data_IF_916009421157
#
_entry.id   IF_916009421157
#
_cell.length_a   1.000
_cell.length_b   1.000
_cell.length_c   1.000
_cell.angle_alpha   90.00
_cell.angle_beta   90.00
_cell.angle_gamma   90.00
#
_symmetry.space_group_name_H-M   'P 1'
#
loop_
_entity.id
_entity.type
_entity.pdbx_description
1 polymer ?
#
# COMPACT_ATOMS: atom_id res chain seq x y z
N UNK A 1 1.58 40.56 -16.91
CA UNK A 1 0.83 39.10 -16.53
C UNK A 1 2.14 38.10 -16.26
N UNK A 2 2.45 37.67 -14.94
CA UNK A 2 3.65 37.24 -14.92
C UNK A 2 3.80 35.27 -15.66
N UNK A 3 5.00 35.31 -16.04
CA UNK A 3 5.26 34.21 -16.53
C UNK A 3 5.61 33.28 -15.41
N UNK A 4 5.23 33.20 -13.88
CA UNK A 4 5.39 32.69 -12.97
C UNK A 4 4.47 31.11 -12.46
N UNK A 5 3.66 31.14 -13.58
CA UNK A 5 2.57 29.63 -13.48
C UNK A 5 3.13 29.04 -14.49
N UNK A 6 3.69 29.12 -14.80
CA UNK A 6 4.51 27.79 -16.23
C UNK A 6 5.57 27.01 -15.09
N UNK A 7 5.72 27.36 -14.47
CA UNK A 7 6.70 26.05 -13.15
C UNK A 7 6.17 25.89 -12.01
N UNK A 8 4.70 26.20 -12.02
CA UNK A 8 4.43 25.67 -10.38
C UNK A 8 4.05 24.51 -10.71
N UNK A 9 4.79 23.61 -9.57
CA UNK A 9 4.46 22.03 -8.77
C UNK A 9 3.27 22.41 -8.38
N UNK A 10 2.31 21.20 -8.73
CA UNK A 10 0.96 21.59 -8.65
C UNK A 10 1.09 20.93 -7.08
N UNK A 11 0.64 21.77 -6.20
CA UNK A 11 -0.09 21.53 -4.88
C UNK A 11 -1.50 21.07 -4.58
N UNK A 12 -1.55 20.39 -3.93
CA UNK A 12 -2.87 19.24 -3.10
C UNK A 12 -2.77 19.13 -1.73
N UNK A 13 -3.36 19.78 -1.36
CA UNK A 13 -3.70 19.73 0.29
C UNK A 13 -4.52 18.54 0.12
N UNK A 14 -4.00 17.39 1.09
CA UNK A 14 -5.26 16.24 1.22
C UNK A 14 -5.62 16.43 2.36
N UNK A 15 -7.03 15.79 2.87
CA UNK A 15 -7.49 15.79 4.20
C UNK A 15 -7.98 14.66 3.96
N UNK A 16 -7.70 12.93 4.52
CA UNK A 16 -8.31 12.03 4.31
C UNK A 16 -9.38 11.54 5.58
N UNK A 17 -9.94 11.26 6.10
CA UNK A 17 -10.58 11.05 7.19
C UNK A 17 -10.15 9.04 7.47
N UNK A 18 -9.67 8.74 8.31
CA UNK A 18 -9.27 7.39 8.59
C UNK A 18 -10.74 6.93 9.61
N UNK A 19 -11.36 5.65 8.80
CA UNK A 19 -11.74 5.26 9.46
C UNK A 19 -11.92 3.50 9.30
N UNK A 20 -10.47 2.98 9.05
CA UNK A 20 -9.86 1.61 9.34
C UNK A 20 -10.18 0.42 10.24
N UNK A 21 -10.62 -0.10 10.64
CA UNK A 21 -11.40 -0.61 11.82
C UNK A 21 -10.02 -1.07 12.50
N UNK A 22 -8.56 -1.20 12.28
CA UNK A 22 -7.47 -1.71 13.05
C UNK A 22 -6.79 -0.54 14.11
N UNK A 23 -7.51 0.11 13.62
CA UNK A 23 -6.72 1.87 14.20
C UNK A 23 -7.74 2.82 14.83
N UNK A 24 -9.27 2.85 14.12
CA UNK A 24 -10.47 3.98 14.69
C UNK A 24 -10.64 4.94 13.80
N UNK A 25 -11.00 5.86 14.49
CA UNK A 25 -11.20 6.90 13.91
C UNK A 25 -10.15 8.19 13.72
N UNK A 26 -9.99 8.46 12.88
CA UNK A 26 -8.84 9.13 12.50
C UNK A 26 -8.84 10.42 11.41
N UNK A 27 -7.56 11.05 11.01
CA UNK A 27 -7.58 11.66 9.51
C UNK A 27 -5.70 11.78 9.37
N UNK A 28 -5.86 11.58 8.07
CA UNK A 28 -4.38 12.32 7.30
C UNK A 28 -4.31 13.25 6.43
N UNK A 29 -3.47 14.24 7.62
CA UNK A 29 -3.29 15.68 6.80
C UNK A 29 -1.95 15.38 5.96
N UNK A 30 -1.64 15.67 4.77
CA UNK A 30 -0.42 15.90 3.70
C UNK A 30 -0.85 17.01 3.02
N UNK A 31 0.40 17.03 1.87
CA UNK A 31 0.93 17.97 1.27
C UNK A 31 1.34 17.46 0.20
N UNK A 32 0.75 17.27 -0.55
CA UNK A 32 1.39 16.45 -2.22
C UNK A 32 2.13 17.93 -3.07
N UNK A 33 2.94 17.88 -3.61
CA UNK A 33 3.65 18.49 -4.59
C UNK A 33 3.49 17.16 -5.92
N UNK A 34 2.82 17.69 -7.20
CA UNK A 34 2.88 16.86 -8.18
C UNK A 34 3.08 17.82 -9.43
N UNK A 35 4.76 17.37 -9.93
CA UNK A 35 5.01 17.96 -11.30
C UNK A 35 4.05 17.42 -12.90
N UNK A 36 4.13 18.68 -13.76
CA UNK A 36 3.45 18.42 -14.72
C UNK A 36 3.69 16.80 -15.29
N UNK A 37 2.52 15.94 -15.84
CA UNK A 37 2.83 15.02 -16.24
C UNK A 37 2.98 15.39 -17.98
N UNK A 38 3.90 15.08 -18.98
CA UNK A 38 3.85 14.90 -20.61
C UNK A 38 2.90 14.34 -20.86
N UNK A 39 1.62 15.99 -21.42
CA UNK A 39 0.66 15.26 -22.07
C UNK A 39 0.64 14.22 -23.23
N UNK A 40 1.90 14.53 -23.82
CA UNK A 40 2.14 13.81 -25.30
C UNK A 40 3.14 12.45 -25.02
N UNK A 41 3.36 12.03 -23.90
CA UNK A 41 3.54 10.83 -23.48
C UNK A 41 2.83 9.15 -23.89
N UNK A 42 3.06 8.52 -23.98
CA UNK A 42 2.46 7.47 -24.59
C UNK A 42 1.81 6.67 -23.43
N UNK A 43 1.31 5.46 -23.02
CA UNK A 43 1.14 5.19 -21.85
C UNK A 43 2.28 4.56 -21.61
N UNK A 44 2.40 4.28 -20.51
CA UNK A 44 4.12 3.82 -19.58
C UNK A 44 4.91 4.70 -19.46
N UNK A 45 4.58 6.20 -20.08
CA UNK A 45 5.93 6.72 -19.63
C UNK A 45 5.12 8.09 -19.40
N UNK A 46 6.09 9.78 -19.61
CA UNK A 46 5.83 11.30 -18.84
C UNK A 46 4.88 11.00 -17.85
N UNK A 47 5.30 10.02 -16.46
CA UNK A 47 5.32 9.66 -15.22
C UNK A 47 5.78 11.17 -14.18
N UNK A 48 4.40 11.61 -13.23
CA UNK A 48 5.14 12.97 -12.70
C UNK A 48 5.86 13.09 -11.55
N UNK A 49 6.58 13.48 -11.20
CA UNK A 49 7.51 13.41 -10.16
C UNK A 49 6.48 14.01 -8.91
N UNK A 50 6.13 13.10 -7.66
CA UNK A 50 5.84 13.12 -6.72
C UNK A 50 6.20 13.07 -5.13
N UNK A 51 5.94 14.69 -4.59
CA UNK A 51 6.28 14.50 -3.52
C UNK A 51 5.46 14.69 -2.28
N UNK A 52 5.58 14.19 -1.26
CA UNK A 52 4.38 13.76 -0.17
C UNK A 52 4.70 14.11 1.16
N UNK A 53 4.40 15.26 1.77
CA UNK A 53 4.45 15.10 3.24
C UNK A 53 3.14 14.76 3.70
N UNK A 54 3.35 14.14 4.95
CA UNK A 54 1.77 14.15 5.78
C UNK A 54 1.94 13.78 7.16
N UNK A 55 1.17 13.70 7.94
CA UNK A 55 0.59 13.60 9.25
C UNK A 55 -0.68 12.48 9.63
N UNK A 56 -0.38 11.55 10.53
CA UNK A 56 -1.89 10.71 10.50
C UNK A 56 -2.19 11.13 12.15
N UNK A 57 -3.31 10.84 12.65
CA UNK A 57 -3.69 10.75 14.19
C UNK A 57 -5.09 9.99 14.00
N UNK A 58 -4.95 9.15 14.72
CA UNK A 58 -6.57 8.65 15.40
C UNK A 58 -7.42 8.74 16.90
N UNK A 59 -8.47 8.23 16.81
CA UNK A 59 -8.76 8.35 18.17
C UNK A 59 -8.04 7.05 19.55
N UNK A 60 -7.92 6.08 18.68
CA UNK A 60 -7.39 5.11 19.89
C UNK A 60 -5.51 5.41 20.06
N UNK A 61 -5.20 6.53 19.67
CA UNK A 61 -4.04 7.19 19.90
C UNK A 61 -2.87 6.84 18.77
N UNK A 62 -3.22 5.84 17.77
CA UNK A 62 -2.38 5.90 16.59
C UNK A 62 -1.82 7.08 15.64
N UNK A 63 -0.30 7.36 15.71
CA UNK A 63 -0.23 8.60 15.10
C UNK A 63 1.15 8.18 14.32
N UNK A 64 1.19 9.06 13.38
CA UNK A 64 2.53 9.09 12.43
C UNK A 64 3.14 10.36 11.60
N UNK A 65 4.10 9.96 11.13
CA UNK A 65 4.16 11.63 10.17
C UNK A 65 5.26 10.20 8.89
N UNK A 66 4.78 10.99 7.70
CA UNK A 66 5.03 10.17 6.87
C UNK A 66 5.71 11.50 5.41
N UNK A 67 6.74 10.97 5.15
CA UNK A 67 8.03 11.51 4.12
C UNK A 67 7.90 10.68 3.01
N UNK A 68 7.73 11.64 1.82
CA UNK A 68 8.53 10.40 0.40
C UNK A 68 8.41 11.32 -1.27
N UNK A 69 9.49 11.10 -1.49
CA UNK A 69 9.42 11.87 -2.60
C UNK A 69 9.80 10.73 -4.09
N UNK A 70 9.46 11.04 -5.29
CA UNK A 70 9.53 9.87 -6.43
C UNK A 70 9.75 10.96 -7.58
N UNK A 71 11.14 10.62 -8.28
CA UNK A 71 11.26 11.24 -9.54
C UNK A 71 11.54 10.59 -10.53
N UNK A 72 11.39 11.11 -10.86
CA UNK A 72 12.26 11.23 -12.65
C UNK A 72 12.85 11.47 -13.29
N UNK A 73 14.27 11.11 -13.86
CA UNK A 73 15.27 11.94 -14.41
C UNK A 73 15.69 10.63 -15.73
N UNK A 74 16.71 11.56 -16.38
CA UNK A 74 17.58 11.06 -17.76
C UNK A 74 16.27 10.81 -18.86
N UNK A 75 15.07 11.60 -18.98
CA UNK A 75 13.97 11.34 -19.67
C UNK A 75 13.39 10.18 -19.29
N UNK A 76 12.79 9.79 -18.41
CA UNK A 76 12.34 8.92 -17.67
C UNK A 76 12.83 7.22 -17.87
N UNK A 77 14.40 7.40 -17.55
CA UNK A 77 15.22 6.13 -17.81
C UNK A 77 15.63 6.17 -16.09
N UNK A 78 15.27 7.16 -15.41
CA UNK A 78 15.98 6.40 -13.64
C UNK A 78 14.58 6.97 -13.27
N UNK A 79 14.28 6.06 -12.65
CA UNK A 79 13.26 6.73 -11.21
C UNK A 79 14.52 6.66 -9.76
N UNK A 80 13.66 7.36 -8.68
CA UNK A 80 14.38 7.53 -7.42
C UNK A 80 13.19 7.37 -6.73
N UNK A 81 12.95 6.62 -5.71
CA UNK A 81 11.91 6.90 -4.64
C UNK A 81 12.81 6.65 -3.38
N UNK A 82 12.64 7.91 -2.40
CA UNK A 82 13.61 8.30 -1.02
C UNK A 82 11.74 8.28 -0.53
N UNK A 83 11.92 7.81 0.89
CA UNK A 83 10.79 8.03 1.53
C UNK A 83 11.23 7.18 3.27
N UNK A 84 10.70 8.34 4.41
CA UNK A 84 10.92 8.31 5.86
C UNK A 84 9.36 8.22 6.42
N UNK A 85 9.76 7.25 7.36
CA UNK A 85 7.92 6.90 8.06
C UNK A 85 8.57 7.11 9.98
N UNK A 86 8.09 7.92 10.47
CA UNK A 86 8.04 7.54 12.17
C UNK A 86 6.50 7.60 12.93
N UNK A 87 6.42 6.23 13.16
CA UNK A 87 5.13 6.11 13.63
C UNK A 87 4.94 5.47 14.83
N UNK A 88 3.75 5.50 15.70
CA UNK A 88 3.18 4.48 17.14
C UNK A 88 2.02 3.97 16.95
N UNK A 89 1.41 3.21 16.31
CA UNK A 89 0.66 2.29 15.90
C UNK A 89 -0.20 1.57 16.89
N UNK A 90 -1.38 1.82 17.61
CA UNK A 90 -1.97 1.01 18.45
C UNK A 90 -2.90 -0.21 17.71
N UNK A 91 -3.02 -1.53 17.99
CA UNK A 91 -3.21 -2.43 16.82
C UNK A 91 -3.51 -3.75 18.09
N UNK A 92 -4.31 -4.44 17.26
CA UNK A 92 -4.82 -5.83 17.90
C UNK A 92 -3.78 -6.91 17.80
N UNK A 93 -3.17 -8.02 18.31
CA UNK A 93 -2.47 -9.02 17.81
C UNK A 93 -3.66 -9.77 17.78
N UNK A 94 -4.14 -11.16 16.78
CA UNK A 94 -5.11 -11.78 16.40
C UNK A 94 -3.96 -13.54 16.47
N UNK A 95 -2.88 -13.64 16.86
CA UNK A 95 -2.25 -14.59 16.33
C UNK A 95 -2.53 -15.04 15.32
N UNK A 96 -2.45 -16.70 15.03
CA UNK A 96 -2.41 -17.44 14.00
C UNK A 96 -3.60 -18.16 13.93
N UNK A 97 -4.15 -18.54 12.42
CA UNK A 97 -4.99 -19.06 12.29
C UNK A 97 -6.47 -19.16 12.61
N UNK A 98 -7.59 -19.08 12.03
CA UNK A 98 -9.22 -18.64 11.96
C UNK A 98 -9.72 -19.43 13.39
N UNK A 99 -9.01 -20.82 14.21
CA UNK A 99 -9.39 -21.32 15.37
C UNK A 99 -8.52 -20.98 16.43
N UNK A 100 -7.21 -20.11 16.44
CA UNK A 100 -6.42 -19.86 17.18
C UNK A 100 -7.66 -19.04 18.65
N UNK A 101 -7.34 -19.28 19.38
CA UNK A 101 -7.31 -18.27 20.90
C UNK A 101 -7.17 -17.04 20.75
N UNK A 102 -5.97 -16.25 20.60
CA UNK A 102 -6.07 -14.92 19.82
C UNK A 102 -7.07 -14.19 18.83
N UNK A 103 -7.22 -15.55 17.82
CA UNK A 103 -8.20 -14.65 16.98
C UNK A 103 -9.56 -14.52 17.48
N UNK A 104 -10.01 -14.72 18.53
CA UNK A 104 -10.99 -14.67 19.43
C UNK A 104 -10.97 -13.58 20.48
N UNK A 105 -10.08 -13.57 21.10
CA UNK A 105 -9.09 -12.92 22.17
C UNK A 105 -8.45 -11.77 21.78
N UNK A 106 -8.11 -10.84 20.98
CA UNK A 106 -6.92 -10.38 20.65
C UNK A 106 -6.30 -9.44 21.85
N UNK A 107 -5.19 -9.72 21.23
CA UNK A 107 -3.93 -8.62 22.42
C UNK A 107 -3.72 -6.96 21.91
N UNK A 108 -3.86 -5.94 22.24
CA UNK A 108 -3.73 -5.00 22.02
C UNK A 108 -2.16 -4.53 22.19
N UNK A 109 -1.38 -3.79 21.35
CA UNK A 109 -0.19 -3.95 21.55
C UNK A 109 0.13 -2.69 20.95
N UNK A 110 1.03 -1.49 21.32
CA UNK A 110 1.94 -0.62 20.66
C UNK A 110 3.40 -0.72 19.70
N UNK A 111 2.57 -0.25 18.25
CA UNK A 111 3.99 -0.72 17.20
C UNK A 111 4.74 0.45 17.09
N UNK A 112 5.95 1.01 17.67
CA UNK A 112 6.49 2.01 17.41
C UNK A 112 7.65 1.33 16.12
N UNK A 113 7.25 2.31 15.35
CA UNK A 113 8.05 2.13 13.83
C UNK A 113 8.83 3.32 13.38
N UNK A 114 10.05 3.49 13.04
CA UNK A 114 11.00 4.51 12.18
C UNK A 114 11.83 4.51 11.51
N UNK A 115 12.26 4.33 10.23
CA UNK A 115 12.87 4.02 9.24
C UNK A 115 13.01 4.83 7.92
N UNK A 116 13.51 4.71 7.28
CA UNK A 116 13.94 4.96 6.21
C UNK A 116 14.26 4.44 4.76
N UNK A 117 13.54 4.18 3.49
CA UNK A 117 14.38 3.93 2.09
C UNK A 117 14.77 4.90 1.49
N UNK A 118 15.30 4.05 0.28
CA UNK A 118 16.07 4.94 -0.73
C UNK A 118 15.77 3.70 -1.50
N UNK A 119 16.02 3.52 -3.19
CA UNK A 119 15.72 3.15 -4.17
C UNK A 119 15.72 3.44 -5.70
N UNK A 120 16.45 2.94 -6.36
CA UNK A 120 16.59 3.54 -7.82
C UNK A 120 15.87 2.18 -8.86
N UNK A 121 14.94 2.67 -9.91
CA UNK A 121 14.68 1.70 -10.83
C UNK A 121 15.17 2.19 -12.21
N UNK A 122 15.86 1.55 -12.91
CA UNK A 122 16.54 1.87 -14.45
C UNK A 122 15.36 1.09 -15.16
N UNK A 123 14.87 1.83 -16.61
CA UNK A 123 13.77 1.42 -17.71
C UNK A 123 15.24 0.73 -18.63
N UNK A 124 14.64 -0.11 -18.66
CA UNK A 124 15.51 -1.35 -20.17
C UNK A 124 14.94 -0.91 -21.38
N UNK A 125 15.94 -0.59 -22.05
CA UNK A 125 15.51 0.25 -23.39
C UNK A 125 14.68 1.22 -23.33
N UNK A 126 13.59 0.87 -24.20
CA UNK A 126 12.46 1.83 -24.62
C UNK A 126 11.35 1.00 -24.67
N UNK A 127 11.17 0.08 -23.22
CA UNK A 127 10.41 -0.41 -22.86
C UNK A 127 9.56 -0.08 -21.75
N UNK A 128 8.53 -1.02 -21.25
CA UNK A 128 7.38 -0.41 -20.06
C UNK A 128 7.88 -0.94 -18.54
N UNK A 129 9.41 -2.09 -19.14
CA UNK A 129 9.99 -2.79 -17.90
C UNK A 129 11.47 -1.93 -17.45
N UNK A 130 11.08 -2.15 -16.35
CA UNK A 130 12.04 -1.72 -15.14
C UNK A 130 12.66 -2.19 -13.96
N UNK A 131 13.92 -2.60 -13.83
CA UNK A 131 15.09 -3.03 -12.56
C UNK A 131 15.04 -2.11 -11.53
N UNK A 132 15.54 -2.67 -10.18
CA UNK A 132 15.28 -1.31 -9.11
C UNK A 132 15.82 -2.27 -8.13
N UNK A 133 17.19 -1.33 -7.72
CA UNK A 133 17.85 -1.97 -6.45
C UNK A 133 17.38 -0.82 -5.26
N UNK A 134 16.97 -1.17 -3.61
CA UNK A 134 16.98 -0.95 -3.09
C UNK A 134 17.56 -0.76 -1.30
N UNK A 135 17.45 0.07 -0.77
CA UNK A 135 17.55 -0.46 0.47
C UNK A 135 17.03 0.40 1.53
N UNK A 136 16.90 -0.49 2.88
CA UNK A 136 15.65 0.20 3.72
C UNK A 136 16.72 -0.08 5.16
N UNK A 137 16.43 0.68 6.51
CA UNK A 137 16.61 0.95 7.53
C UNK A 137 15.42 1.22 8.34
N UNK A 138 15.37 0.73 9.70
CA UNK A 138 14.10 0.92 10.58
C UNK A 138 14.79 0.37 11.89
N UNK A 139 14.15 1.10 13.02
CA UNK A 139 13.79 0.38 14.43
C UNK A 139 12.65 0.44 14.83
N UNK A 140 12.71 -1.02 15.49
CA UNK A 140 10.62 -1.05 15.55
C UNK A 140 10.65 -1.66 16.86
N UNK A 141 9.53 -1.09 17.86
CA UNK A 141 9.38 -1.98 19.05
C UNK A 141 7.89 -1.92 19.12
N UNK A 142 7.93 -3.27 19.28
CA UNK A 142 6.31 -3.95 19.77
C UNK A 142 5.93 -3.97 21.07
N UNK A 143 5.15 -3.37 21.71
CA UNK A 143 4.86 -3.75 23.60
C UNK A 143 3.48 -4.12 23.84
N UNK A 144 2.91 -5.23 24.31
CA UNK A 144 1.98 -5.59 25.12
C UNK A 144 1.92 -4.33 26.37
N UNK A 145 0.45 -4.54 26.34
CA UNK A 145 -0.30 -4.10 27.72
C UNK A 145 -0.80 -5.32 28.44
N UNK A 146 0.07 -6.16 28.94
CA UNK A 146 0.29 -7.26 29.95
C UNK A 146 0.38 -6.97 30.65
N UNK A 147 0.11 -7.89 32.18
CA UNK A 147 0.64 -7.62 33.50
C UNK A 147 2.08 -9.54 33.51
N UNK A 148 2.19 -9.72 32.31
CA UNK A 148 3.30 -10.74 31.84
C UNK A 148 4.14 -10.50 30.38
N UNK A 149 5.02 -11.04 30.31
CA UNK A 149 5.94 -10.91 29.30
C UNK A 149 5.07 -11.65 28.27
N UNK A 150 4.86 -10.94 27.49
CA UNK A 150 4.23 -12.19 26.24
C UNK A 150 5.60 -12.37 25.22
N UNK A 151 5.22 -13.62 24.66
CA UNK A 151 6.27 -14.09 24.16
C UNK A 151 6.44 -13.39 22.88
N UNK A 152 5.67 -12.74 22.36
CA UNK A 152 6.12 -11.86 21.18
C UNK A 152 6.31 -10.48 21.63
N UNK A 153 6.78 -10.18 22.86
CA UNK A 153 7.13 -9.13 23.06
C UNK A 153 8.52 -8.31 22.07
N UNK A 154 8.62 -7.20 21.59
CA UNK A 154 9.82 -7.13 21.15
C UNK A 154 10.24 -5.74 21.09
N UNK A 155 11.13 -5.63 22.39
CA UNK A 155 11.67 -3.95 23.16
C UNK A 155 12.16 -3.14 22.04
N UNK A 156 12.60 -3.72 21.11
CA UNK A 156 13.76 -2.91 19.97
C UNK A 156 14.13 -3.94 19.01
N UNK A 157 14.04 -3.75 18.14
CA UNK A 157 14.38 -4.44 16.73
C UNK A 157 15.05 -3.60 15.46
N UNK A 158 16.45 -3.58 15.16
CA UNK A 158 16.71 -3.25 13.81
C UNK A 158 16.23 -3.96 12.48
N UNK A 159 15.84 -2.92 11.66
CA UNK A 159 16.25 -3.88 10.37
C UNK A 159 17.17 -3.61 9.01
N UNK A 160 17.94 -3.90 8.71
CA UNK A 160 18.18 -3.58 7.75
C UNK A 160 18.21 -4.68 6.21
N UNK A 161 17.63 -4.04 5.17
CA UNK A 161 17.79 -5.01 4.44
C UNK A 161 17.67 -4.37 2.93
N UNK A 162 18.09 -5.35 1.79
CA UNK A 162 18.42 -4.61 0.60
C UNK A 162 16.91 -5.15 -0.15
N UNK A 163 16.55 -4.35 -1.26
CA UNK A 163 15.18 -4.70 -2.01
C UNK A 163 15.50 -5.00 -3.50
N UNK A 164 15.50 -5.64 -4.21
CA UNK A 164 15.54 -5.86 -5.60
C UNK A 164 13.95 -6.39 -6.26
N UNK A 165 13.98 -5.25 -7.46
CA UNK A 165 12.65 -5.41 -8.15
C UNK A 165 12.61 -5.75 -9.56
N UNK A 166 11.79 -6.02 -9.78
CA UNK A 166 11.23 -5.94 -11.46
C UNK A 166 9.93 -5.71 -11.34
N UNK A 167 9.64 -4.39 -12.38
CA UNK A 167 8.48 -3.72 -12.83
C UNK A 167 8.24 -3.46 -13.60
N UNK A 168 6.98 -4.23 -14.59
CA UNK A 168 6.12 -3.56 -16.01
C UNK A 168 5.14 -2.95 -15.40
N UNK A 169 5.47 -1.50 -16.21
CA UNK A 169 3.94 -0.25 -16.48
C UNK A 169 3.85 -0.17 -17.59
N UNK A 170 2.32 -0.47 -18.38
CA UNK A 170 1.89 0.09 -19.38
C UNK A 170 0.64 0.74 -18.84
N UNK A 171 0.14 1.15 -18.02
CA UNK A 171 -1.12 1.64 -16.92
C UNK A 171 -1.06 3.01 -18.51
N UNK A 172 -2.58 3.68 -18.20
CA UNK A 172 -2.66 4.73 -19.06
C UNK A 172 -2.41 5.86 -17.91
N UNK A 173 -2.60 5.87 -16.34
CA UNK A 173 -2.79 6.67 -15.73
C UNK A 173 -2.25 5.94 -14.32
N UNK A 174 -1.46 6.67 -13.74
CA UNK A 174 -0.94 6.01 -12.04
C UNK A 174 -2.14 6.21 -11.49
N UNK A 175 -2.92 7.62 -11.30
CA UNK A 175 -3.66 7.33 -10.36
C UNK A 175 -5.07 7.11 -10.19
N UNK A 176 -5.47 7.36 -11.57
CA UNK A 176 -7.10 6.57 -12.08
C UNK A 176 -7.00 5.31 -12.97
N UNK A 177 -6.28 4.12 -12.98
CA UNK A 177 -6.21 3.74 -14.85
C UNK A 177 -7.22 3.19 -15.33
N UNK A 178 -7.26 2.94 -16.42
CA UNK A 178 -8.42 2.43 -17.19
C UNK A 178 -8.38 1.29 -18.15
N UNK A 179 -6.71 1.40 -18.38
CA UNK A 179 -5.95 0.49 -19.23
C UNK A 179 -4.82 0.00 -19.06
N UNK A 180 -4.20 -0.77 -19.92
CA UNK A 180 -3.10 -1.32 -19.25
C UNK A 180 -2.64 -2.25 -18.29
N UNK A 181 -1.57 -2.41 -17.67
CA UNK A 181 -1.01 -3.26 -16.73
C UNK A 181 0.05 -2.84 -16.06
N UNK A 182 0.02 -3.62 -15.10
CA UNK A 182 0.81 -3.28 -13.89
C UNK A 182 1.44 -4.54 -13.06
N UNK A 183 2.87 -4.74 -13.33
CA UNK A 183 3.06 -5.94 -12.53
C UNK A 183 4.67 -5.32 -11.89
N UNK A 184 4.29 -6.66 -10.64
CA UNK A 184 6.15 -5.97 -10.27
C UNK A 184 6.34 -7.30 -9.06
N UNK A 185 7.31 -8.04 -9.59
CA UNK A 185 7.93 -8.93 -8.80
C UNK A 185 9.32 -8.16 -7.62
N UNK A 186 9.12 -8.67 -6.54
CA UNK A 186 9.82 -7.73 -5.53
C UNK A 186 10.62 -8.85 -4.90
N UNK A 187 12.09 -8.74 -4.34
CA UNK A 187 12.87 -9.70 -3.19
C UNK A 187 13.36 -9.06 -2.39
N UNK A 188 12.83 -9.01 -1.10
CA UNK A 188 13.90 -8.31 -0.03
C UNK A 188 14.36 -8.95 0.80
N UNK A 189 15.99 -8.74 1.34
CA UNK A 189 16.57 -9.63 2.12
C UNK A 189 17.36 -8.77 2.76
N UNK A 190 16.84 -9.27 4.36
CA UNK A 190 17.03 -8.38 5.56
C UNK A 190 18.11 -9.93 6.64
N UNK A 191 19.23 -9.15 6.73
CA UNK A 191 20.17 -10.08 7.18
C UNK A 191 21.48 -9.35 8.13
N UNK A 192 21.94 -9.89 9.01
CA UNK A 192 22.81 -9.16 10.10
C UNK A 192 24.27 -8.52 9.49
N UNK A 193 24.53 -8.10 8.04
CA UNK A 193 25.24 -7.92 7.09
C UNK A 193 25.09 -6.99 6.44
N UNK A 194 23.30 -6.74 6.97
CA UNK A 194 23.03 -5.60 6.00
C UNK A 194 21.99 -4.38 6.78
N UNK A 195 22.77 -4.67 8.39
CA UNK A 195 22.59 -4.20 9.57
C UNK A 195 21.05 -4.42 10.52
N UNK A 196 20.61 -6.18 10.07
CA UNK A 196 18.95 -6.09 10.82
C UNK A 196 19.83 -6.87 12.05
N UNK A 197 18.66 -6.65 12.98
CA UNK A 197 19.15 -7.83 14.00
C UNK A 197 18.46 -9.38 13.48
N UNK A 198 17.38 -9.62 12.76
CA UNK A 198 16.57 -10.50 12.23
C UNK A 198 17.01 -10.85 10.86
N UNK A 199 16.89 -11.95 10.71
CA UNK A 199 17.14 -13.18 9.50
C UNK A 199 15.94 -13.03 8.68
N UNK A 200 15.62 -12.61 7.51
CA UNK A 200 14.41 -13.21 6.90
C UNK A 200 14.36 -12.46 5.12
N UNK A 201 13.82 -13.40 4.58
CA UNK A 201 13.46 -13.21 3.14
C UNK A 201 11.69 -13.07 2.63
N UNK A 202 11.55 -11.83 2.04
CA UNK A 202 10.09 -11.27 1.55
C UNK A 202 10.15 -10.88 0.12
N UNK A 203 9.41 -12.31 -0.27
CA UNK A 203 8.78 -12.31 -1.81
C UNK A 203 7.73 -11.74 -1.73
N UNK A 204 7.27 -10.58 -2.66
CA UNK A 204 5.99 -10.34 -3.30
C UNK A 204 6.17 -9.78 -4.75
N UNK A 205 4.89 -10.52 -5.46
CA UNK A 205 4.40 -10.54 -6.57
C UNK A 205 2.84 -9.46 -6.34
N UNK A 206 3.01 -8.47 -7.14
CA UNK A 206 1.77 -7.99 -7.43
C UNK A 206 1.63 -7.37 -9.19
N UNK A 207 0.43 -8.30 -9.60
CA UNK A 207 -0.03 -8.19 -10.94
C UNK A 207 -1.30 -7.06 -10.59
N UNK A 208 -1.72 -6.27 -12.28
CA UNK A 208 -2.79 -5.62 -11.82
C UNK A 208 -2.75 -5.63 -13.38
N UNK A 209 -4.57 -5.93 -14.15
CA UNK A 209 -4.80 -5.66 -15.17
C UNK A 209 -5.92 -4.65 -15.60
N UNK A 210 -6.07 -3.60 -16.07
CA UNK A 210 -7.35 -2.82 -16.73
C UNK A 210 -7.60 -2.61 -18.15
N UNK A 211 -9.29 -3.12 -18.30
CA UNK A 211 -9.74 -3.56 -19.65
C UNK A 211 -11.30 -2.35 -19.86
N UNK A 212 -10.66 -1.11 -20.40
CA UNK A 212 -11.43 -0.44 -21.25
C UNK A 212 -12.73 -1.15 -22.00
N UNK A 213 -13.35 -1.21 -21.48
CA UNK A 213 -14.90 -2.16 -21.58
C UNK A 213 -15.76 -1.40 -22.53
N UNK A 214 -15.78 0.06 -22.49
CA UNK A 214 -16.50 0.83 -23.38
C UNK A 214 -15.63 2.18 -23.16
N UNK A 215 -16.33 3.80 -23.70
CA UNK A 215 -16.07 4.86 -23.46
C UNK A 215 -16.26 5.55 -21.82
N UNK A 216 -17.31 4.73 -20.92
CA UNK A 216 -18.06 4.96 -19.73
C UNK A 216 -17.27 4.28 -18.58
N UNK A 217 -16.74 2.72 -19.10
CA UNK A 217 -16.56 1.55 -18.27
C UNK A 217 -15.39 0.76 -18.39
N UNK A 218 -15.15 0.25 -16.98
CA UNK A 218 -13.34 0.19 -17.10
C UNK A 218 -13.63 -0.97 -16.04
N UNK A 219 -13.15 -2.15 -16.48
CA UNK A 219 -12.86 -3.19 -15.32
C UNK A 219 -11.27 -3.31 -15.10
N UNK A 220 -11.20 -2.97 -13.54
CA UNK A 220 -9.80 -3.60 -13.16
C UNK A 220 -9.66 -5.14 -12.45
N UNK A 221 -8.98 -5.68 -12.23
CA UNK A 221 -8.23 -6.98 -11.84
C UNK A 221 -7.15 -6.63 -10.92
N UNK A 222 -7.09 -7.16 -9.90
CA UNK A 222 -5.54 -7.03 -9.52
C UNK A 222 -5.63 -8.55 -8.75
N UNK A 223 -4.33 -8.89 -8.36
CA UNK A 223 -3.63 -9.92 -7.52
C UNK A 223 -2.57 -9.57 -6.79
N UNK A 224 -2.18 -10.10 -5.42
CA UNK A 224 -1.00 -9.83 -4.83
C UNK A 224 -0.71 -11.67 -4.02
N UNK A 225 0.17 -11.51 -4.09
CA UNK A 225 1.17 -12.69 -3.60
C UNK A 225 2.16 -12.45 -2.41
N UNK A 226 2.48 -12.58 -1.65
CA UNK A 226 3.26 -12.01 -0.42
C UNK A 226 4.04 -13.47 0.56
N UNK A 227 5.05 -13.57 0.38
CA UNK A 227 5.68 -14.58 1.21
C UNK A 227 6.83 -13.89 1.91
N UNK A 228 6.71 -14.85 3.38
CA UNK A 228 8.35 -14.62 4.40
C UNK A 228 8.85 -16.05 4.67
N UNK A 229 9.95 -16.21 4.63
CA UNK A 229 10.77 -17.07 4.71
C UNK A 229 11.77 -16.72 5.97
N UNK A 230 12.05 -17.04 7.13
CA UNK A 230 12.91 -16.86 8.09
C UNK A 230 12.12 -16.39 9.44
N UNK A 231 13.10 -15.82 9.97
CA UNK A 231 12.42 -15.23 11.41
C UNK A 231 11.91 -13.75 11.31
N UNK A 232 11.14 -13.40 10.70
CA UNK A 232 10.33 -12.21 10.13
C UNK A 232 9.50 -12.02 11.33
N UNK A 233 9.57 -10.34 12.17
CA UNK A 233 8.71 -10.61 13.42
C UNK A 233 7.36 -10.28 12.96
N UNK A 234 6.52 -10.83 13.73
CA UNK A 234 5.17 -11.10 13.90
C UNK A 234 4.23 -9.85 13.37
N UNK A 235 4.64 -8.30 13.27
CA UNK A 235 4.46 -7.49 12.98
C UNK A 235 4.49 -6.69 11.66
N UNK A 236 5.91 -7.59 10.66
CA UNK A 236 6.44 -8.02 9.70
C UNK A 236 5.44 -9.27 8.96
N UNK A 237 4.68 -10.05 8.82
CA UNK A 237 4.08 -11.20 8.54
C UNK A 237 3.46 -10.41 7.43
N UNK A 238 3.34 -10.80 6.10
CA UNK A 238 2.04 -10.23 5.24
C UNK A 238 0.55 -10.75 5.64
N UNK A 239 -0.26 -10.10 5.33
CA UNK A 239 -1.17 -10.16 5.48
C UNK A 239 -2.48 -9.60 4.82
N UNK A 240 -3.57 -9.90 4.55
CA UNK A 240 -4.73 -9.62 3.68
C UNK A 240 -4.99 -7.97 3.59
N UNK A 241 -4.24 -7.43 2.77
CA UNK A 241 -4.93 -5.64 2.35
C UNK A 241 -5.67 -5.72 1.59
N UNK A 242 -7.16 -5.59 1.89
CA UNK A 242 -8.37 -5.36 1.08
C UNK A 242 -9.29 -4.31 1.73
N UNK A 243 -9.92 -3.27 1.07
CA UNK A 243 -11.26 -2.64 1.03
C UNK A 243 -12.11 -3.66 1.84
N UNK A 244 -12.54 -3.21 3.32
CA UNK A 244 -13.40 -4.02 4.26
C UNK A 244 -12.60 -5.23 5.41
N UNK A 245 -11.33 -5.44 4.91
CA UNK A 245 -10.46 -6.00 6.05
C UNK A 245 -9.94 -5.29 6.87
N UNK A 246 -9.88 -5.87 8.13
CA UNK A 246 -9.04 -5.00 9.16
C UNK A 246 -7.61 -5.40 8.89
N UNK A 247 -6.55 -3.87 8.89
CA UNK A 247 -5.24 -4.53 8.26
C UNK A 247 -4.77 -5.37 9.58
N UNK A 248 -3.88 -5.95 8.94
CA UNK A 248 -3.08 -7.02 10.24
C UNK A 248 -4.34 -8.20 10.93
N UNK A 249 -4.84 -8.36 10.31
CA UNK A 249 -5.99 -9.30 11.35
C UNK A 249 -6.06 -10.50 10.32
N UNK A 250 -5.50 -11.02 9.43
CA UNK A 250 -5.18 -11.65 8.51
C UNK A 250 -3.78 -12.16 8.09
N UNK A 251 -3.49 -12.36 9.18
CA UNK A 251 -1.45 -12.54 9.20
C UNK A 251 -1.08 -14.25 8.23
N UNK A 252 0.04 -14.59 8.15
CA UNK A 252 0.73 -15.96 7.75
C UNK A 252 1.69 -15.32 7.11
N UNK A 253 2.64 -16.65 7.31
CA UNK A 253 3.76 -16.71 6.49
C UNK A 253 3.61 -16.28 4.97
N UNK A 254 2.57 -16.78 4.24
CA UNK A 254 1.91 -17.09 3.20
C UNK A 254 0.45 -16.27 2.68
N UNK A 255 0.53 -15.06 2.52
CA UNK A 255 -0.25 -14.58 1.93
C UNK A 255 -0.76 -14.51 0.54
N UNK A 256 -2.13 -14.51 -0.19
CA UNK A 256 -2.67 -14.70 -1.58
C UNK A 256 -3.92 -13.78 -1.49
N UNK A 257 -4.04 -12.91 -2.57
CA UNK A 257 -5.61 -12.07 -2.53
C UNK A 257 -5.52 -11.72 -3.72
N UNK A 258 -6.82 -11.52 -4.67
CA UNK A 258 -7.28 -11.37 -5.53
C UNK A 258 -8.61 -10.25 -5.59
N UNK A 259 -8.90 -9.12 -6.24
CA UNK A 259 -9.65 -8.58 -6.46
C UNK A 259 -10.25 -7.94 -7.55
N UNK A 260 -11.36 -7.53 -7.55
CA UNK A 260 -12.18 -6.92 -9.52
C UNK A 260 -13.18 -5.80 -8.62
N UNK A 261 -12.55 -4.82 -9.67
CA UNK A 261 -13.56 -3.38 -9.67
C UNK A 261 -13.86 -3.17 -11.21
N UNK A 262 -15.36 -2.43 -11.19
CA UNK A 262 -15.79 -2.64 -12.16
C UNK A 262 -16.26 -0.49 -11.92
N UNK A 263 -15.71 0.63 -12.84
CA UNK A 263 -16.23 1.44 -12.99
C UNK A 263 -17.01 1.80 -13.82
N UNK A 264 -17.97 3.16 -13.52
CA UNK A 264 -18.78 3.44 -14.32
C UNK A 264 -19.01 4.67 -14.61
N UNK A 265 -18.61 5.56 -15.34
CA UNK A 265 -18.27 7.10 -15.70
C UNK A 265 -19.56 7.37 -16.18
N UNK A 266 -20.89 7.37 -15.04
CA UNK A 266 -21.67 8.24 -15.36
C UNK A 266 -22.46 9.23 -15.88
N UNK A 267 -22.00 10.24 -15.43
CA UNK A 267 -21.98 11.54 -15.60
C UNK A 267 -20.96 12.68 -15.39
N UNK A 268 -20.16 13.31 -16.42
CA UNK A 268 -19.24 13.58 -16.41
C UNK A 268 -18.01 13.86 -15.55
N UNK A 269 -17.91 13.94 -14.29
CA UNK A 269 -17.09 13.91 -13.03
C UNK A 269 -17.21 12.92 -12.36
N UNK A 270 -18.76 12.65 -12.41
CA UNK A 270 -18.86 11.29 -11.44
C UNK A 270 -18.76 9.99 -12.36
N UNK A 271 -18.00 9.24 -11.07
CA UNK A 271 -18.01 7.35 -11.25
C UNK A 271 -18.78 7.00 -10.02
N UNK A 272 -19.57 5.62 -10.25
CA UNK A 272 -19.48 4.89 -9.64
C UNK A 272 -18.74 3.31 -9.63
N UNK A 273 -18.39 2.76 -8.67
CA UNK A 273 -18.08 1.96 -8.69
C UNK A 273 -18.53 0.70 -7.63
N UNK A 274 -18.17 -0.42 -7.93
CA UNK A 274 -18.40 -2.34 -6.88
C UNK A 274 -17.12 -2.64 -7.43
N UNK A 275 -17.21 -2.66 -5.88
CA UNK A 275 -15.56 -4.35 -5.86
C UNK A 275 -15.84 -5.59 -4.98
N UNK A 276 -14.97 -6.51 -5.45
CA UNK A 276 -14.94 -7.59 -4.70
C UNK A 276 -13.82 -8.40 -4.89
N UNK A 277 -13.28 -8.52 -3.34
CA UNK A 277 -12.27 -9.70 -3.61
C UNK A 277 -11.89 -10.72 -2.20
N UNK A 278 -11.49 -11.65 -2.20
CA UNK A 278 -10.81 -12.67 -1.12
C UNK A 278 -9.58 -12.29 -1.13
N UNK A 279 -9.11 -13.50 -0.64
CA UNK A 279 -7.84 -13.12 0.41
C UNK A 279 -7.76 -14.01 1.02
N UNK A 280 -6.51 -15.41 1.53
CA UNK A 280 -6.34 -16.25 2.22
C UNK A 280 -4.68 -15.93 2.69
N UNK A 281 -4.42 -16.19 4.48
CA UNK A 281 -3.09 -16.05 4.83
C UNK A 281 -3.10 -17.46 5.36
N UNK A 282 -2.09 -18.11 5.46
CA UNK A 282 -1.16 -19.58 5.43
C UNK A 282 -0.09 -19.29 6.35
N UNK A 283 0.05 -20.15 7.60
CA UNK A 283 0.84 -19.84 8.09
C UNK A 283 1.49 -21.68 8.55
N UNK A 284 2.63 -21.65 8.97
CA UNK A 284 3.32 -22.79 9.24
C UNK A 284 3.77 -23.27 10.85
N UNK A 285 2.69 -23.47 11.33
CA UNK A 285 3.36 -23.82 13.00
C UNK A 285 3.61 -25.39 13.21
N UNK A 286 4.66 -25.61 13.65
CA UNK A 286 4.95 -27.20 13.99
C UNK A 286 4.97 -27.96 13.45
N UNK A 287 4.41 -28.32 11.66
CA UNK A 287 3.81 -29.03 10.95
C UNK A 287 2.20 -28.67 10.69
N UNK A 288 1.66 -28.27 11.39
CA UNK A 288 0.34 -27.85 11.42
C UNK A 288 -0.03 -26.55 10.44
N UNK A 289 -0.63 -27.02 9.41
CA UNK A 289 -0.88 -25.89 8.28
C UNK A 289 -2.47 -25.16 8.97
N UNK A 290 -1.96 -23.56 9.40
CA UNK A 290 -3.28 -22.99 9.42
C UNK A 290 -3.65 -21.79 8.57
N UNK A 291 -4.87 -21.73 8.63
CA UNK A 291 -5.57 -20.99 7.32
C UNK A 291 -6.45 -20.20 7.37
N UNK A 292 -6.81 -18.59 6.88
CA UNK A 292 -7.53 -18.03 7.18
C UNK A 292 -8.03 -17.17 6.38
N UNK A 293 -9.10 -17.62 5.71
CA UNK A 293 -9.95 -17.03 4.65
C UNK A 293 -10.63 -15.33 5.15
N UNK A 294 -10.57 -14.80 3.59
CA UNK A 294 -11.67 -13.31 4.09
C UNK A 294 -12.17 -13.10 2.26
N UNK A 295 -13.88 -12.80 2.77
CA UNK A 295 -13.88 -12.11 1.27
C UNK A 295 -14.57 -10.73 1.56
N UNK A 296 -14.73 -9.87 1.27
CA UNK A 296 -14.35 -8.78 1.22
C UNK A 296 -15.90 -7.83 -0.31
N UNK A 297 -16.69 -7.21 -0.05
CA UNK A 297 -16.94 -6.51 -1.18
C UNK A 297 -17.68 -5.17 -0.73
N UNK A 298 -18.01 -4.31 -1.87
CA UNK A 298 -18.36 -3.09 -1.95
C UNK A 298 -18.89 -1.95 -3.01
N UNK A 299 -19.31 -0.79 -2.30
CA UNK A 299 -19.70 -0.11 -3.71
C UNK A 299 -18.63 1.63 -3.38
N UNK A 300 -18.31 2.05 -4.00
CA UNK A 300 -17.80 3.87 -4.04
C UNK A 300 -18.86 5.13 -5.15
N UNK A 301 -18.28 5.69 -4.36
CA UNK A 301 -19.05 7.32 -5.32
C UNK A 301 -17.76 8.05 -5.93
N UNK A 302 -17.00 8.39 -7.01
CA UNK A 302 -15.88 8.89 -6.92
C UNK A 302 -16.31 10.38 -7.91
N UNK A 303 -15.30 11.77 -7.57
CA UNK A 303 -15.30 12.66 -8.39
C UNK A 303 -14.17 12.78 -9.13
N UNK A 304 -14.32 13.41 -10.26
CA UNK A 304 -12.72 13.59 -11.14
C UNK A 304 -12.35 14.84 -10.55
N UNK A 305 -11.58 15.14 -9.70
CA UNK A 305 -11.17 16.20 -8.62
C UNK A 305 -10.02 17.24 -9.93
N UNK A 306 -9.00 16.56 -10.30
CA UNK A 306 -8.14 17.20 -11.32
C UNK A 306 -8.06 16.09 -12.97
N UNK A 307 -9.02 17.03 -13.67
CA UNK A 307 -9.32 15.99 -15.26
C UNK A 307 -7.65 16.42 -15.75
N UNK A 308 -6.89 16.96 -15.79
CA UNK A 308 -5.99 17.69 -16.72
C UNK A 308 -4.72 16.06 -15.78
N UNK A 309 -4.86 15.20 -14.80
CA UNK A 309 -4.42 14.43 -14.35
C UNK A 309 -5.10 12.88 -13.92
N UNK A 310 -6.32 13.27 -14.50
CA UNK A 310 -6.94 12.10 -14.16
C UNK A 310 -7.13 11.44 -12.42
N UNK A 311 -7.32 12.33 -11.91
CA UNK A 311 -7.32 11.94 -10.32
C UNK A 311 -8.70 12.20 -9.82
N UNK A 312 -9.10 10.97 -9.48
CA UNK A 312 -10.38 11.28 -8.93
C UNK A 312 -10.06 10.96 -7.45
N UNK A 313 -11.62 11.51 -7.02
CA UNK A 313 -11.49 11.31 -5.15
C UNK A 313 -12.48 10.79 -4.64
N UNK A 314 -13.23 9.73 -3.46
CA UNK A 314 -14.24 9.61 -3.18
C UNK A 314 -14.88 8.72 -2.10
N UNK A 315 -15.68 7.88 -2.12
CA UNK A 315 -15.79 7.51 -0.47
C UNK A 315 -16.28 6.21 -1.23
N UNK A 316 -15.97 4.99 -0.70
CA UNK A 316 -15.92 3.87 -0.98
C UNK A 316 -16.79 2.68 0.44
N UNK A 317 -17.87 2.02 0.35
CA UNK A 317 -18.02 1.94 1.42
C UNK A 317 -17.77 0.50 1.06
N UNK A 318 -17.34 -0.40 2.30
CA UNK A 318 -17.02 -1.92 1.94
C UNK A 318 -17.75 -2.85 2.82
N UNK A 319 -17.47 -4.25 2.85
CA UNK A 319 -18.59 -4.92 4.22
C UNK A 319 -17.24 -6.62 3.82
N UNK A 320 -17.25 -6.89 5.28
CA UNK A 320 -16.74 -8.08 5.19
C UNK A 320 -17.28 -9.04 6.39
N UNK A 321 -17.10 -10.36 6.93
CA UNK A 321 -17.62 -10.85 7.86
C UNK A 321 -16.68 -9.63 9.40
N UNK A 322 -16.45 -8.96 9.38
CA UNK A 322 -15.51 -8.37 10.39
C UNK A 322 -16.12 -7.17 10.31
N UNK A 323 -17.57 -7.11 9.47
CA UNK A 323 -18.28 -5.97 9.88
C UNK A 323 -17.99 -4.98 8.66
N UNK A 324 -18.97 -3.72 8.30
CA UNK A 324 -18.56 -2.67 7.22
C UNK A 324 -17.40 -1.86 7.92
N UNK A 325 -16.86 -1.14 6.93
CA UNK A 325 -16.04 -0.12 6.86
C UNK A 325 -16.36 0.91 5.83
N UNK A 326 -15.76 2.34 5.91
CA UNK A 326 -15.48 3.40 5.11
C UNK A 326 -13.87 3.75 4.34
N UNK A 327 -14.15 4.04 3.42
CA UNK A 327 -12.41 4.81 2.91
C UNK A 327 -12.78 5.81 1.75
N UNK A 328 -12.02 6.77 2.32
CA UNK A 328 -12.13 7.66 1.33
C UNK A 328 -10.67 7.99 0.85
N UNK A 329 -10.74 7.46 -0.51
CA UNK A 329 -9.74 7.14 -1.58
C UNK A 329 -9.59 8.37 -2.55
N UNK A 330 -8.34 8.49 -2.84
CA UNK A 330 -7.50 9.85 -3.90
C UNK A 330 -6.89 8.86 -4.64
N UNK A 331 -7.08 8.72 -6.33
CA UNK A 331 -7.30 8.06 -7.01
C UNK A 331 -7.81 6.39 -7.25
N UNK A 332 -6.91 5.52 -7.45
CA UNK A 332 -7.45 4.24 -7.43
C UNK A 332 -6.91 3.51 -6.05
N UNK A 333 -7.56 2.77 -5.53
CA UNK A 333 -7.33 1.63 -3.91
C UNK A 333 -6.37 1.35 -4.36
N UNK A 334 -5.75 0.46 -5.33
CA UNK A 334 -4.83 -0.30 -6.16
C UNK A 334 -3.18 0.84 -6.01
N UNK A 335 -3.17 2.27 -5.74
CA UNK A 335 -2.07 3.10 -6.13
C UNK A 335 -0.58 2.42 -6.12
N UNK A 336 0.01 2.35 -7.03
CA UNK A 336 1.47 1.84 -7.39
C UNK A 336 2.17 2.99 -7.73
N UNK A 337 3.13 4.08 -7.18
CA UNK A 337 4.05 5.01 -7.67
C UNK A 337 4.88 4.11 -8.95
#
# INVERSE_FOLDING_TARGET
>A
MGNFIDRAYGFLPLAIPITEPAVGLGAVGALAFIDKQNPEAGAGFGRPNISVVGALATDNGSRGLILGDMRYWMDDRLQTLVGAIKTSVNLDYYGTGEQGFLNKHPRAYSLNLSGARAQAKYRIGQSQNWVGLGYMLANSSATFNTPFDFPENDRSTRLGGINATFSHDSRDNIFTPRSGNYMELSVSIFDQTLGSDLKFTRLNLVGMQYFPLDAKWSLGLRESISFNYGEAPFYMQPYVLMRGVPAMRYQGEKVAQVEAELRWQFWQRFSLLGFVGAGSAVDEIRQLTQTSNVVAGGAGLRYELARKYGIHMGLDIAWSRDGPAAYFQVGSAWMRP
#
